data_IF_814493949092
#
_entry.id   IF_814493949092
#
_cell.length_a   1.000
_cell.length_b   1.000
_cell.length_c   1.000
_cell.angle_alpha   90.00
_cell.angle_beta   90.00
_cell.angle_gamma   90.00
#
_symmetry.space_group_name_H-M   'P 1'
#
loop_
_entity.id
_entity.type
_entity.pdbx_description
1 polymer ?
#
# COMPACT_ATOMS: atom_id res chain seq x y z
N UNK A 1 66.50 -59.68 23.31
CA UNK A 1 65.43 -59.36 23.85
C UNK A 1 64.99 -58.53 22.62
N UNK A 2 63.77 -58.58 22.30
CA UNK A 2 63.49 -57.78 21.17
C UNK A 2 62.02 -57.13 21.58
N UNK A 3 61.45 -56.18 22.00
CA UNK A 3 60.40 -55.58 22.23
C UNK A 3 59.22 -54.94 21.57
N UNK A 4 58.10 -55.51 20.91
CA UNK A 4 57.66 -55.25 20.34
C UNK A 4 56.46 -54.28 20.38
N UNK A 5 56.79 -52.88 19.63
CA UNK A 5 55.80 -52.16 20.00
C UNK A 5 54.45 -52.32 19.29
N UNK A 6 53.44 -52.29 20.01
CA UNK A 6 52.17 -52.07 19.34
C UNK A 6 51.68 -50.78 19.19
N UNK A 7 51.55 -50.20 18.01
CA UNK A 7 50.63 -49.05 17.62
C UNK A 7 49.48 -49.34 17.85
N UNK A 8 48.84 -48.86 18.67
CA UNK A 8 47.44 -48.40 18.72
C UNK A 8 46.88 -47.31 17.33
N UNK A 9 46.19 -47.85 16.67
CA UNK A 9 45.56 -46.67 15.54
C UNK A 9 44.03 -46.32 16.68
N UNK A 10 44.22 -44.99 17.03
CA UNK A 10 42.73 -44.36 17.44
C UNK A 10 42.34 -43.90 16.64
N UNK A 11 40.93 -44.44 16.02
CA UNK A 11 40.29 -43.70 14.93
C UNK A 11 39.02 -42.76 15.77
N UNK A 12 39.70 -41.45 16.05
CA UNK A 12 39.13 -40.28 16.11
C UNK A 12 37.50 -40.07 14.93
N UNK A 13 36.59 -40.21 15.50
CA UNK A 13 35.51 -39.91 15.31
C UNK A 13 35.39 -38.46 15.60
N UNK A 14 34.99 -37.82 14.20
CA UNK A 14 35.10 -36.37 14.64
C UNK A 14 33.36 -35.97 14.28
N UNK A 15 33.20 -36.13 15.16
CA UNK A 15 31.30 -35.93 15.10
C UNK A 15 31.51 -33.81 15.39
N UNK A 16 30.77 -33.76 13.78
CA UNK A 16 30.77 -32.02 13.99
C UNK A 16 29.28 -31.76 14.33
N UNK A 17 29.74 -31.58 15.01
CA UNK A 17 28.76 -30.74 15.87
C UNK A 17 27.97 -28.94 15.03
N UNK A 18 26.84 -29.51 14.45
CA UNK A 18 26.45 -28.23 13.76
C UNK A 18 25.74 -27.58 14.63
N UNK A 19 27.00 -26.71 15.34
CA UNK A 19 26.55 -25.64 16.12
C UNK A 19 25.84 -24.77 15.53
N UNK A 20 24.42 -24.50 15.44
CA UNK A 20 23.27 -23.32 15.00
C UNK A 20 23.36 -22.33 15.58
N UNK A 21 24.10 -21.01 15.50
CA UNK A 21 24.16 -19.91 16.06
C UNK A 21 23.01 -19.47 15.60
N UNK A 22 22.05 -19.64 16.77
CA UNK A 22 21.00 -18.68 16.65
C UNK A 22 20.66 -17.25 16.57
N UNK A 23 20.73 -17.00 15.17
CA UNK A 23 20.52 -15.83 15.19
C UNK A 23 18.76 -15.64 14.39
N UNK A 24 17.78 -15.87 15.53
CA UNK A 24 16.68 -15.01 15.17
C UNK A 24 16.67 -13.70 14.90
N UNK A 25 16.81 -13.52 13.60
CA UNK A 25 16.67 -11.75 12.71
C UNK A 25 15.35 -11.46 12.84
N UNK A 26 14.53 -10.83 13.82
CA UNK A 26 13.03 -10.51 13.63
C UNK A 26 13.10 -9.16 13.14
N UNK A 27 13.30 -8.49 11.92
CA UNK A 27 12.87 -7.74 11.44
C UNK A 27 11.73 -6.97 12.21
N UNK A 28 12.33 -6.07 13.22
CA UNK A 28 11.81 -5.37 14.06
C UNK A 28 10.32 -4.39 13.33
N UNK A 29 10.41 -4.31 12.55
CA UNK A 29 9.18 -3.32 11.39
C UNK A 29 8.29 -4.12 10.53
N UNK A 30 6.86 -4.29 10.46
CA UNK A 30 6.10 -4.48 9.72
C UNK A 30 6.29 -4.20 8.38
N UNK A 31 6.86 -5.13 7.75
CA UNK A 31 6.42 -4.42 5.62
C UNK A 31 5.11 -3.63 5.67
N UNK A 32 5.01 -2.89 4.61
CA UNK A 32 3.43 -2.48 4.31
C UNK A 32 3.26 -2.16 2.92
N UNK A 33 2.64 -2.90 2.59
CA UNK A 33 1.62 -2.70 1.59
C UNK A 33 0.88 -2.26 0.77
N UNK A 34 0.07 -1.82 -0.41
CA UNK A 34 -1.41 -2.01 -0.68
C UNK A 34 -2.00 -3.35 -0.67
N UNK A 35 -3.35 -3.33 -0.27
CA UNK A 35 -4.48 -4.31 -0.35
C UNK A 35 -4.54 -4.46 -1.90
N UNK A 36 -4.31 -5.93 -2.08
CA UNK A 36 -4.81 -6.11 -3.79
C UNK A 36 -3.31 -6.34 -4.31
N UNK A 37 -1.94 -5.38 -4.18
CA UNK A 37 -0.94 -5.23 -4.29
C UNK A 37 -0.45 -6.90 -5.23
N UNK A 38 -0.14 -6.98 -6.53
CA UNK A 38 0.27 -8.27 -7.03
C UNK A 38 1.76 -7.48 -7.35
N UNK A 39 2.99 -8.75 -7.01
CA UNK A 39 4.14 -9.02 -7.32
C UNK A 39 4.82 -8.43 -6.93
N UNK A 40 4.98 -8.64 -5.68
CA UNK A 40 5.33 -7.75 -4.51
C UNK A 40 6.89 -8.62 -4.02
N UNK A 41 7.90 -8.60 -3.77
CA UNK A 41 9.21 -9.18 -3.84
C UNK A 41 9.02 -9.56 -2.58
N UNK A 42 10.25 -10.33 -2.19
CA UNK A 42 10.28 -10.42 -0.91
C UNK A 42 11.77 -11.58 -1.34
N UNK A 43 12.83 -11.15 -0.38
CA UNK A 43 14.12 -12.18 -0.66
C UNK A 43 14.84 -12.74 0.93
N UNK A 44 15.40 -13.80 0.70
CA UNK A 44 16.64 -13.77 1.82
C UNK A 44 17.56 -13.71 1.26
N UNK A 45 19.07 -13.56 2.02
CA UNK A 45 20.33 -14.34 1.34
C UNK A 45 20.67 -15.29 0.93
N UNK A 46 20.72 -15.84 -0.57
CA UNK A 46 20.98 -16.93 -1.00
C UNK A 46 22.75 -17.77 -0.13
N UNK A 47 22.36 -18.78 0.02
CA UNK A 47 23.41 -20.01 0.88
C UNK A 47 23.40 -20.85 -0.45
N UNK A 48 24.69 -20.88 -1.17
CA UNK A 48 25.14 -21.44 -2.44
C UNK A 48 24.53 -23.06 -1.56
N UNK A 49 24.12 -23.72 -3.02
CA UNK A 49 23.28 -25.22 -2.88
C UNK A 49 22.40 -25.60 -1.44
N UNK A 50 21.40 -24.26 -0.73
CA UNK A 50 20.40 -24.24 -0.03
C UNK A 50 19.24 -24.32 -0.97
N UNK A 51 18.18 -25.10 -0.52
CA UNK A 51 16.62 -24.62 -0.86
C UNK A 51 15.67 -23.97 -0.46
N UNK A 52 14.66 -23.35 -0.27
CA UNK A 52 13.61 -22.52 0.81
C UNK A 52 12.13 -22.96 0.56
N UNK A 53 11.96 -22.59 1.69
CA UNK A 53 10.27 -23.21 1.58
C UNK A 53 9.54 -22.14 2.45
N UNK A 54 8.73 -21.19 1.27
CA UNK A 54 8.05 -20.12 1.54
C UNK A 54 6.41 -20.63 1.52
N UNK A 55 5.73 -19.34 3.10
CA UNK A 55 4.71 -19.54 3.49
C UNK A 55 4.09 -18.36 3.78
N UNK A 56 3.10 -18.39 2.96
CA UNK A 56 2.63 -16.60 2.79
C UNK A 56 1.12 -17.16 3.38
N UNK A 57 0.41 -15.53 4.18
CA UNK A 57 -0.91 -15.82 4.66
C UNK A 57 -2.04 -15.06 4.05
N UNK A 58 -2.82 -15.10 3.52
CA UNK A 58 -3.71 -14.42 2.37
C UNK A 58 -3.25 -13.64 1.93
N UNK A 59 -2.28 -14.58 1.09
CA UNK A 59 -1.52 -14.40 -0.47
C UNK A 59 -1.27 -15.58 -0.77
N UNK A 60 -0.85 -15.27 -2.15
CA UNK A 60 -0.43 -16.56 -2.98
C UNK A 60 1.01 -15.89 -3.79
N UNK A 61 1.79 -16.82 -4.12
CA UNK A 61 3.24 -16.71 -4.26
C UNK A 61 2.95 -16.78 -5.85
N UNK A 62 3.34 -15.71 -6.17
CA UNK A 62 3.58 -15.59 -8.13
C UNK A 62 4.49 -16.38 -8.57
N UNK A 63 5.76 -16.42 -7.60
CA UNK A 63 7.09 -16.82 -8.29
C UNK A 63 7.82 -17.29 -7.29
N UNK A 64 9.12 -17.92 -7.30
CA UNK A 64 10.35 -18.78 -6.95
C UNK A 64 9.94 -19.78 -5.32
N UNK A 65 8.89 -20.15 -5.67
CA UNK A 65 8.36 -20.76 -4.45
C UNK A 65 9.63 -21.88 -4.47
N UNK A 66 10.52 -22.54 -4.53
CA UNK A 66 11.46 -23.03 -4.11
C UNK A 66 13.29 -21.69 -3.97
N UNK A 67 12.91 -20.91 -4.78
CA UNK A 67 14.32 -20.34 -4.31
C UNK A 67 14.48 -19.38 -2.84
N UNK A 68 15.87 -18.37 -3.12
CA UNK A 68 15.52 -17.74 -2.14
C UNK A 68 15.24 -15.99 -2.37
N UNK A 69 13.97 -16.24 -3.55
CA UNK A 69 13.19 -14.45 -3.60
C UNK A 69 12.26 -15.68 -4.25
N UNK A 70 10.61 -14.48 -3.75
CA UNK A 70 9.55 -14.97 -4.25
C UNK A 70 8.89 -13.33 -4.61
N UNK A 71 8.28 -13.85 -5.45
CA UNK A 71 7.18 -12.54 -5.93
C UNK A 71 5.25 -13.30 -5.03
N UNK A 72 4.86 -11.80 -4.27
CA UNK A 72 3.90 -12.39 -3.46
C UNK A 72 3.07 -11.34 -4.27
N UNK A 73 1.47 -12.43 -4.65
CA UNK A 73 0.11 -11.55 -4.86
C UNK A 73 -0.66 -11.41 -3.73
N UNK A 74 -0.98 -10.30 -3.04
CA UNK A 74 -1.73 -9.59 -1.75
C UNK A 74 -3.26 -9.95 -1.79
N UNK A 75 -3.88 -10.53 -1.08
CA UNK A 75 -5.33 -10.27 -1.61
C UNK A 75 -5.57 -8.55 -1.16
N UNK A 76 -7.08 -8.93 -1.69
CA UNK A 76 -7.66 -7.44 -1.89
C UNK A 76 -8.27 -6.34 -0.41
N UNK A 77 -8.22 -7.93 0.12
CA UNK A 77 -9.13 -7.32 2.15
C UNK A 77 -7.49 -6.75 3.19
N UNK A 78 -8.14 -5.43 3.59
CA UNK A 78 -6.76 -4.86 4.37
C UNK A 78 -6.86 -5.87 5.75
N UNK A 79 -5.15 -6.11 6.10
CA UNK A 79 -4.94 -6.86 7.48
C UNK A 79 -3.63 -7.03 7.55
N UNK A 80 -3.77 -8.03 8.70
CA UNK A 80 -2.08 -8.00 9.12
C UNK A 80 -1.80 -9.49 8.73
N UNK A 81 -0.51 -9.59 8.05
CA UNK A 81 -0.30 -11.10 7.70
C UNK A 81 1.11 -11.67 8.20
N UNK A 82 1.44 -12.77 7.36
CA UNK A 82 3.05 -13.00 7.69
C UNK A 82 3.41 -13.88 6.63
N UNK A 83 4.98 -13.44 6.54
CA UNK A 83 6.14 -14.43 5.70
C UNK A 83 6.81 -15.18 6.62
N UNK A 84 7.12 -16.48 6.28
CA UNK A 84 7.47 -17.60 6.74
C UNK A 84 8.32 -18.02 5.92
N UNK A 85 10.14 -18.01 5.84
CA UNK A 85 11.12 -18.61 5.53
C UNK A 85 11.55 -19.67 6.07
N UNK A 86 11.86 -20.98 5.68
CA UNK A 86 12.90 -22.01 6.08
C UNK A 86 13.86 -22.25 4.93
N UNK A 87 15.24 -22.30 5.18
CA UNK A 87 16.17 -22.67 4.80
C UNK A 87 16.17 -24.08 4.72
N UNK A 88 16.73 -25.39 3.90
CA UNK A 88 17.51 -26.29 4.27
C UNK A 88 18.67 -26.63 3.21
N UNK A 89 20.02 -26.61 3.99
CA UNK A 89 21.20 -26.70 3.41
C UNK A 89 21.67 -27.52 2.49
N UNK A 90 22.70 -27.91 2.00
CA UNK A 90 23.06 -29.07 0.31
C UNK A 90 23.51 -30.18 1.40
N UNK A 91 23.47 -30.56 2.98
CA UNK A 91 23.25 -31.40 3.63
C UNK A 91 22.11 -31.93 3.92
N UNK A 92 21.04 -31.37 4.03
CA UNK A 92 19.62 -31.33 4.46
C UNK A 92 19.37 -30.95 5.62
N UNK A 93 20.40 -30.37 6.09
CA UNK A 93 20.33 -29.25 7.06
C UNK A 93 19.08 -28.70 7.42
N UNK A 94 17.97 -28.01 8.28
CA UNK A 94 17.00 -27.30 7.84
C UNK A 94 17.30 -26.40 9.02
N UNK A 95 17.35 -25.29 9.17
CA UNK A 95 17.41 -24.18 9.42
C UNK A 95 16.12 -23.76 10.13
N UNK A 96 16.57 -22.54 10.99
CA UNK A 96 15.19 -21.48 11.71
C UNK A 96 14.33 -21.00 10.79
N UNK A 97 12.97 -21.10 11.49
CA UNK A 97 12.03 -20.46 10.21
C UNK A 97 12.05 -18.69 10.50
N UNK A 98 12.42 -18.54 9.54
CA UNK A 98 11.96 -16.83 9.92
C UNK A 98 10.68 -15.96 9.25
N UNK A 99 10.78 -14.89 9.88
CA UNK A 99 8.79 -14.67 9.98
C UNK A 99 9.43 -13.08 9.96
N UNK A 100 8.59 -12.45 8.63
CA UNK A 100 8.28 -10.61 8.77
C UNK A 100 6.39 -10.77 8.59
N UNK A 101 6.44 -10.05 9.30
CA UNK A 101 5.10 -9.11 9.52
C UNK A 101 4.59 -8.49 8.29
N UNK A 102 3.62 -8.78 7.63
CA UNK A 102 3.10 -7.38 6.48
C UNK A 102 1.84 -7.26 6.84
N UNK A 103 1.67 -6.07 6.87
CA UNK A 103 0.50 -5.17 6.93
C UNK A 103 0.01 -4.42 5.30
N UNK A 104 -1.15 -5.36 5.11
CA UNK A 104 -2.15 -4.72 3.88
C UNK A 104 -2.85 -3.60 4.50
N UNK A 105 -2.65 -2.43 4.04
CA UNK A 105 -3.16 -1.01 4.10
C UNK A 105 -4.42 -1.28 3.52
N UNK A 106 -5.67 -0.76 3.99
CA UNK A 106 -6.56 -0.03 2.66
C UNK A 106 -6.31 0.72 1.79
N UNK A 107 -7.31 0.58 0.88
CA UNK A 107 -7.09 1.71 -0.36
C UNK A 107 -7.42 2.36 0.11
N UNK A 108 -7.33 4.24 -0.24
CA UNK A 108 -7.99 5.16 0.13
C UNK A 108 -9.16 5.61 -0.81
N UNK A 109 -10.41 6.19 -0.02
CA UNK A 109 -11.43 6.20 -0.59
C UNK A 109 -11.53 8.02 -0.75
N UNK A 110 -12.00 8.57 -1.20
CA UNK A 110 -13.02 9.72 -1.46
C UNK A 110 -14.00 10.20 -1.92
N UNK A 111 -15.09 10.99 -1.81
CA UNK A 111 -16.66 10.99 -2.02
C UNK A 111 -16.76 12.61 -1.89
N UNK A 112 -17.26 13.05 -3.12
CA UNK A 112 -18.21 14.25 -2.83
C UNK A 112 -19.54 14.14 -3.69
N UNK A 113 -20.08 15.35 -3.13
CA UNK A 113 -22.06 15.17 -3.08
C UNK A 113 -22.13 16.20 -2.85
N UNK A 114 -23.55 16.37 -3.44
CA UNK A 114 -24.15 17.98 -2.58
C UNK A 114 -24.54 18.82 -4.08
N UNK A 115 -25.39 19.70 -4.16
CA UNK A 115 -25.70 20.58 -4.85
C UNK A 115 -26.03 22.17 -4.06
N UNK A 116 -24.98 22.95 -4.68
CA UNK A 116 -25.04 24.46 -4.23
C UNK A 116 -25.35 25.32 -4.51
N UNK A 117 -26.44 26.60 -4.59
CA UNK A 117 -27.14 27.51 -5.60
C UNK A 117 -26.06 29.26 -5.08
N UNK A 118 -25.88 29.85 -6.35
CA UNK A 118 -24.98 30.78 -6.51
C UNK A 118 -25.70 32.05 -6.99
N UNK A 119 -25.55 33.02 -7.16
CA UNK A 119 -25.98 34.24 -8.44
C UNK A 119 -24.37 34.68 -8.57
N UNK A 120 -24.81 34.98 -9.70
CA UNK A 120 -23.59 35.04 -10.83
C UNK A 120 -22.24 35.69 -10.56
N UNK A 121 -21.41 35.88 -10.66
CA UNK A 121 -20.14 36.11 -10.19
C UNK A 121 -19.70 35.89 -8.93
N UNK A 122 -20.36 35.42 -7.95
CA UNK A 122 -19.79 34.52 -6.34
C UNK A 122 -20.43 33.35 -6.69
N UNK A 123 -19.45 32.82 -5.21
CA UNK A 123 -18.80 31.44 -5.13
C UNK A 123 -19.24 30.60 -4.01
N UNK A 124 -19.24 29.42 -3.61
CA UNK A 124 -19.52 28.34 -2.72
C UNK A 124 -18.01 27.70 -1.86
N UNK A 125 -18.25 27.13 -1.12
CA UNK A 125 -17.29 25.34 -0.29
C UNK A 125 -17.95 24.76 -0.38
N UNK A 126 -17.57 23.51 -0.51
CA UNK A 126 -18.02 22.23 -0.64
C UNK A 126 -16.73 21.47 -0.10
N UNK A 127 -17.04 20.09 0.44
CA UNK A 127 -16.48 18.92 0.82
C UNK A 127 -16.19 17.66 0.67
N UNK A 128 -15.10 17.71 0.60
CA UNK A 128 -14.25 15.68 0.31
C UNK A 128 -14.53 15.32 1.72
N UNK A 129 -14.86 14.04 2.05
CA UNK A 129 -14.61 13.68 2.43
C UNK A 129 -13.71 12.05 2.33
N UNK A 130 -12.45 11.48 2.94
CA UNK A 130 -11.67 11.05 2.76
C UNK A 130 -12.07 9.67 3.85
N UNK A 131 -11.75 8.77 3.07
CA UNK A 131 -11.16 7.41 4.24
C UNK A 131 -9.96 6.58 3.52
N UNK A 132 -9.38 5.68 4.82
CA UNK A 132 -7.92 4.98 4.97
C UNK A 132 -7.32 6.04 5.69
N UNK A 133 -6.09 5.06 4.89
CA UNK A 133 -4.45 5.80 6.02
C UNK A 133 -4.40 7.39 5.41
N UNK A 134 -4.31 8.78 5.69
CA UNK A 134 -3.97 10.25 5.26
C UNK A 134 -2.37 9.50 5.62
N UNK A 135 -2.26 10.58 5.23
CA UNK A 135 -1.73 11.98 4.01
C UNK A 135 -2.47 11.57 2.82
N UNK A 136 -3.90 12.58 2.56
CA UNK A 136 -4.25 11.56 1.14
C UNK A 136 -3.51 13.02 0.04
N UNK A 137 -3.37 12.41 -1.28
CA UNK A 137 -3.19 13.20 -2.67
C UNK A 137 -4.99 12.68 -3.52
N UNK A 138 -5.25 13.77 -3.94
CA UNK A 138 -6.02 13.73 -4.64
C UNK A 138 -6.04 14.56 -5.93
N UNK A 139 -7.23 14.57 -6.65
CA UNK A 139 -7.25 15.39 -7.73
C UNK A 139 -9.09 15.40 -8.23
N UNK A 140 -9.60 16.77 -8.76
CA UNK A 140 -11.02 17.42 -8.88
C UNK A 140 -11.00 18.07 -9.89
N UNK A 141 -11.68 17.94 -10.86
CA UNK A 141 -12.40 18.18 -12.17
C UNK A 141 -13.65 19.59 -12.37
N UNK A 142 -13.40 20.38 -12.56
CA UNK A 142 -14.75 21.03 -12.67
C UNK A 142 -15.16 21.05 -14.10
N UNK A 143 -14.57 20.04 -15.26
CA UNK A 143 -15.25 19.80 -16.32
C UNK A 143 -14.28 20.57 -17.42
N UNK A 144 -13.29 21.41 -17.32
CA UNK A 144 -12.83 22.29 -17.99
C UNK A 144 -11.20 21.64 -17.32
N UNK A 145 -10.87 22.02 -15.82
CA UNK A 145 -9.31 21.95 -15.34
C UNK A 145 -9.43 21.26 -14.44
N UNK A 146 -8.15 19.93 -14.53
CA UNK A 146 -8.10 19.34 -13.15
C UNK A 146 -6.98 19.94 -12.25
N UNK A 147 -7.25 19.72 -11.15
CA UNK A 147 -6.76 20.08 -10.05
C UNK A 147 -6.33 19.36 -9.12
N UNK A 148 -4.93 19.37 -8.92
CA UNK A 148 -4.56 18.42 -7.78
C UNK A 148 -4.26 18.97 -6.76
N UNK A 149 -4.37 17.80 -5.30
CA UNK A 149 -4.28 18.54 -4.03
C UNK A 149 -3.43 17.49 -3.45
N UNK A 150 -2.46 18.14 -3.04
CA UNK A 150 -1.09 17.42 -2.34
C UNK A 150 -1.43 17.22 -0.57
N UNK A 151 -0.95 16.05 -0.19
CA UNK A 151 -0.63 16.39 1.89
C UNK A 151 -1.65 16.57 2.37
N UNK A 152 -3.00 16.43 2.33
CA UNK A 152 -4.42 16.55 3.11
C UNK A 152 -4.21 15.66 3.99
N UNK A 153 -4.14 16.12 5.33
CA UNK A 153 -3.97 15.23 7.02
C UNK A 153 -5.36 15.28 7.08
N UNK A 154 -6.57 15.87 7.19
CA UNK A 154 -8.14 16.13 7.63
C UNK A 154 -8.63 15.67 6.50
N UNK A 155 -9.96 15.51 7.22
CA UNK A 155 -11.03 14.87 6.46
C UNK A 155 -12.14 15.33 7.27
N UNK A 156 -13.31 16.00 6.79
CA UNK A 156 -13.54 16.63 5.23
C UNK A 156 -12.43 17.72 4.88
N UNK A 157 -12.15 17.67 3.57
CA UNK A 157 -11.53 18.57 2.99
C UNK A 157 -12.09 20.06 2.07
N UNK A 158 -12.08 20.84 2.50
CA UNK A 158 -13.23 22.01 1.86
C UNK A 158 -11.88 22.55 0.72
N UNK A 159 -13.05 22.54 -0.57
CA UNK A 159 -12.85 23.32 -1.57
C UNK A 159 -13.73 24.56 -1.85
N UNK A 160 -12.84 25.69 -2.54
CA UNK A 160 -13.62 26.81 -2.70
C UNK A 160 -13.57 26.96 -4.25
N UNK A 161 -15.01 27.13 -4.99
CA UNK A 161 -15.15 27.18 -6.35
C UNK A 161 -14.38 28.03 -7.32
N UNK A 162 -14.43 29.41 -6.15
CA UNK A 162 -14.16 30.52 -6.72
C UNK A 162 -15.38 31.56 -7.28
N UNK A 163 -15.60 32.47 -8.00
CA UNK A 163 -16.61 33.13 -8.29
C UNK A 163 -16.60 32.27 -9.54
N UNK A 164 -18.00 31.81 -10.09
CA UNK A 164 -18.37 31.17 -11.22
C UNK A 164 -19.60 32.09 -11.91
N UNK A 165 -19.37 32.11 -13.46
CA UNK A 165 -20.12 32.79 -14.31
C UNK A 165 -20.92 31.84 -14.81
N UNK A 166 -21.40 30.43 -14.72
CA UNK A 166 -22.04 29.28 -15.09
C UNK A 166 -22.61 28.30 -14.15
N UNK A 167 -23.28 27.65 -14.32
CA UNK A 167 -23.15 26.01 -13.35
C UNK A 167 -21.98 25.25 -13.85
N UNK A 168 -21.67 25.03 -12.87
CA UNK A 168 -20.34 23.93 -12.91
C UNK A 168 -20.35 22.49 -11.61
N UNK A 169 -20.07 21.69 -12.66
CA UNK A 169 -20.13 20.09 -12.02
C UNK A 169 -18.57 19.99 -11.51
N UNK A 170 -18.61 19.63 -10.55
CA UNK A 170 -16.87 19.43 -9.97
C UNK A 170 -17.33 17.14 -9.66
N UNK A 171 -16.07 16.99 -10.44
CA UNK A 171 -15.90 15.62 -10.01
C UNK A 171 -14.54 15.12 -9.61
N UNK A 172 -14.57 14.10 -8.51
CA UNK A 172 -13.40 13.29 -8.32
C UNK A 172 -12.48 12.64 -9.70
N UNK A 173 -11.09 13.07 -10.03
CA UNK A 173 -10.50 12.25 -11.04
C UNK A 173 -9.70 10.93 -10.53
N UNK A 174 -8.50 11.50 -9.31
CA UNK A 174 -7.65 10.62 -8.78
C UNK A 174 -7.66 10.48 -7.12
N UNK A 175 -7.51 9.38 -6.57
CA UNK A 175 -7.21 9.46 -5.00
C UNK A 175 -5.89 8.37 -4.82
N UNK A 176 -4.97 8.83 -3.92
CA UNK A 176 -3.68 7.92 -3.48
C UNK A 176 -3.66 8.30 -2.15
N UNK A 177 -3.02 7.95 -1.42
CA UNK A 177 -2.06 7.73 0.08
C UNK A 177 -1.18 8.22 0.12
N UNK A 178 -0.27 8.80 1.36
CA UNK A 178 1.55 8.59 0.88
C UNK A 178 2.12 7.70 0.93
N UNK A 179 1.97 6.41 0.44
CA UNK A 179 2.06 5.13 1.13
C UNK A 179 1.87 4.94 -0.64
N UNK A 180 1.76 5.47 -1.63
CA UNK A 180 1.18 5.21 -2.73
C UNK A 180 0.23 4.32 -2.96
N UNK A 181 -0.65 3.68 -1.73
CA UNK A 181 -1.54 3.31 -2.59
C UNK A 181 -2.92 3.77 -3.08
N UNK A 182 -2.97 3.55 -4.51
CA UNK A 182 -4.30 4.35 -5.15
C UNK A 182 -5.12 3.50 -5.34
N UNK A 183 -6.84 4.97 -4.39
CA UNK A 183 -7.89 3.57 -4.93
C UNK A 183 -8.80 4.40 -6.02
N UNK A 184 -10.05 3.98 -6.08
CA UNK A 184 -10.61 4.29 -6.88
C UNK A 184 -11.52 5.93 -7.11
N UNK A 185 -12.14 6.31 -7.87
CA UNK A 185 -13.28 7.38 -7.56
C UNK A 185 -14.12 7.26 -8.22
N UNK A 186 -14.61 5.88 -9.14
CA UNK A 186 -15.50 5.13 -9.58
C UNK A 186 -16.81 5.23 -8.16
N UNK A 187 -18.13 5.84 -8.37
CA UNK A 187 -18.71 6.11 -7.05
C UNK A 187 -18.66 7.04 -6.26
N UNK A 188 -17.64 7.41 -6.39
CA UNK A 188 -17.56 8.91 -5.65
C UNK A 188 -18.11 9.87 -5.99
N UNK A 189 -19.25 10.09 -6.66
CA UNK A 189 -19.82 11.06 -6.28
C UNK A 189 -19.82 13.09 -7.09
N UNK A 190 -20.39 13.66 -7.38
CA UNK A 190 -20.49 14.57 -7.98
C UNK A 190 -20.52 15.86 -6.68
N UNK A 191 -19.88 16.86 -6.99
CA UNK A 191 -20.87 18.52 -6.37
C UNK A 191 -21.28 19.58 -7.25
N UNK A 192 -22.56 19.83 -7.41
CA UNK A 192 -23.53 21.01 -8.94
C UNK A 192 -23.57 22.13 -7.78
N UNK A 193 -22.65 23.25 -8.68
CA UNK A 193 -22.68 24.68 -8.10
C UNK A 193 -24.11 25.05 -9.61
N UNK A 194 -25.16 25.70 -9.19
CA UNK A 194 -25.98 26.12 -9.69
C UNK A 194 -25.92 27.46 -9.81
N UNK A 195 -25.39 28.48 -11.00
CA UNK A 195 -25.35 29.88 -10.89
C UNK A 195 -26.34 30.57 -11.28
N UNK A 196 -27.17 31.29 -10.47
CA UNK A 196 -28.62 32.24 -10.98
C UNK A 196 -28.16 33.51 -11.55
N UNK A 197 -28.76 33.74 -12.64
CA UNK A 197 -28.50 34.81 -13.83
C UNK A 197 -28.79 35.88 -12.91
N UNK A 198 -28.13 37.34 -12.80
CA UNK A 198 -28.30 38.24 -12.17
C UNK A 198 -29.59 38.76 -12.96
N UNK A 199 -30.59 39.13 -12.28
CA UNK A 199 -31.98 39.94 -12.44
C UNK A 199 -31.53 41.34 -13.96
N UNK A 200 -32.23 41.33 -14.82
CA UNK A 200 -32.41 42.79 -15.77
C UNK A 200 -33.05 43.62 -15.38
N UNK A 201 -32.79 44.43 -14.29
CA UNK A 201 -33.37 45.41 -13.97
C UNK A 201 -33.91 46.20 -15.41
N UNK A 202 -34.96 47.07 -15.59
CA UNK A 202 -35.46 48.12 -16.41
C UNK A 202 -34.78 49.45 -16.06
N UNK A 203 -35.30 50.25 -16.95
CA UNK A 203 -35.10 51.61 -16.80
C UNK A 203 -35.58 52.40 -15.75
N UNK A 204 -35.60 53.05 -15.40
CA UNK A 204 -37.00 54.26 -14.47
C UNK A 204 -37.66 54.83 -15.80
N UNK A 205 -38.79 54.87 -15.17
CA UNK A 205 -39.18 55.61 -16.76
C UNK A 205 -40.38 56.88 -15.21
N UNK A 206 -40.27 57.90 -16.29
CA UNK A 206 -41.06 58.47 -15.66
C UNK A 206 -42.44 58.96 -16.71
N UNK A 207 -43.69 59.41 -16.20
CA UNK A 207 -44.75 60.20 -16.80
C UNK A 207 -44.75 61.35 -16.76
#
# INVERSE_FOLDING_TARGET
MRTKQLFAFALTFATVFCVSALRAQSTSSPDTVCSGRTGAPYYVHATAGSSYHWIVSNGTIASGTNTDSITVDWSATPGTDTIKVVETNAHGCVGDTQKLAVYRMPLPTASLSGTDSVCHNYGTSFQVAFTGIGPWNFSYSDGTTTTPVGNVTSSPYTISSGNLNSSTTYTLTAISNKFGCVGTTTGSGSHVVIVNPKPATSGIFHN
#
